data_IF_763539342068
#
_entry.id   IF_763539342068
#
_cell.length_a   1.000
_cell.length_b   1.000
_cell.length_c   1.000
_cell.angle_alpha   90.00
_cell.angle_beta   90.00
_cell.angle_gamma   90.00
#
_symmetry.space_group_name_H-M   'P 1'
#
loop_
_entity.id
_entity.type
_entity.pdbx_description
1 polymer ?
#
# COMPACT_ATOMS: atom_id res chain seq x y z
N UNK A 1 -1.84 42.68 47.66
CA UNK A 1 -1.82 41.11 47.93
C UNK A 1 -2.35 40.99 46.78
N UNK A 2 -2.04 40.21 45.97
CA UNK A 2 -2.70 39.33 44.87
C UNK A 2 -1.66 39.48 43.68
N UNK A 3 -1.36 37.99 43.55
CA UNK A 3 -1.00 37.27 42.66
C UNK A 3 0.30 37.02 41.38
N UNK A 4 1.19 36.26 42.11
CA UNK A 4 2.25 35.18 41.77
C UNK A 4 1.66 34.05 40.93
N UNK A 5 0.73 33.60 40.05
CA UNK A 5 -0.22 32.90 39.55
C UNK A 5 1.03 31.96 38.14
N UNK A 6 1.64 31.10 38.21
CA UNK A 6 1.68 30.02 37.10
C UNK A 6 2.30 30.52 35.46
N UNK A 7 3.84 30.65 35.94
CA UNK A 7 4.47 30.49 34.65
C UNK A 7 5.29 29.57 34.76
N UNK A 8 5.41 28.44 35.59
CA UNK A 8 6.13 27.58 35.40
C UNK A 8 5.71 26.19 34.79
N UNK A 9 4.13 25.93 34.75
CA UNK A 9 3.96 24.69 34.35
C UNK A 9 3.74 24.21 33.41
N UNK A 10 4.09 25.35 31.95
CA UNK A 10 4.09 25.12 30.42
C UNK A 10 5.25 24.91 30.13
N UNK A 11 6.04 25.51 30.80
CA UNK A 11 7.62 24.63 30.45
C UNK A 11 8.10 23.62 30.87
N UNK A 12 7.55 22.97 31.87
CA UNK A 12 7.69 21.73 31.76
C UNK A 12 6.94 20.66 30.82
N UNK A 13 5.79 20.84 30.34
CA UNK A 13 5.25 20.12 29.73
C UNK A 13 5.43 20.01 28.59
N UNK A 14 6.51 21.42 27.71
CA UNK A 14 7.27 21.77 26.40
C UNK A 14 8.09 20.58 26.11
N UNK A 15 9.31 20.54 27.61
CA UNK A 15 10.51 20.51 27.98
C UNK A 15 10.34 18.87 27.30
N UNK A 16 8.87 17.94 28.20
CA UNK A 16 9.00 16.25 27.91
C UNK A 16 8.30 16.25 26.96
N UNK A 17 7.78 17.43 26.21
CA UNK A 17 7.21 16.87 24.38
C UNK A 17 8.34 17.03 23.51
N UNK A 18 9.37 18.00 23.76
CA UNK A 18 10.16 18.35 22.83
C UNK A 18 10.92 16.94 23.12
N UNK A 19 11.43 16.43 24.23
CA UNK A 19 12.32 15.45 24.57
C UNK A 19 12.11 13.87 24.13
N UNK A 20 10.74 14.18 24.03
CA UNK A 20 9.88 12.63 23.42
C UNK A 20 9.64 12.96 21.86
N UNK A 21 9.72 13.66 21.58
CA UNK A 21 9.72 14.09 19.78
C UNK A 21 10.96 14.20 19.40
N UNK A 22 12.53 14.43 20.01
CA UNK A 22 13.28 14.32 19.49
C UNK A 22 14.40 12.72 19.80
N UNK A 23 13.72 12.50 20.98
CA UNK A 23 13.66 10.49 21.07
C UNK A 23 13.52 10.29 19.84
N UNK A 24 12.02 9.84 19.79
CA UNK A 24 11.20 9.35 18.36
C UNK A 24 12.06 9.71 17.21
N UNK A 25 12.83 11.08 16.61
CA UNK A 25 13.44 11.57 15.47
C UNK A 25 14.82 10.65 15.61
N UNK A 26 15.53 10.62 16.70
CA UNK A 26 16.86 9.86 16.51
C UNK A 26 16.57 8.48 16.21
N UNK A 27 15.68 7.73 17.00
CA UNK A 27 15.46 6.53 16.99
C UNK A 27 15.19 6.15 15.22
N UNK A 28 14.21 7.08 14.38
CA UNK A 28 13.99 6.89 13.12
C UNK A 28 15.38 7.19 12.12
N UNK A 29 15.88 8.22 12.18
CA UNK A 29 17.51 8.30 11.78
C UNK A 29 18.16 7.19 12.00
N UNK A 30 18.18 6.80 13.45
CA UNK A 30 19.24 5.89 13.10
C UNK A 30 18.85 4.41 12.70
N UNK A 31 17.12 3.80 13.13
CA UNK A 31 17.03 2.68 12.15
C UNK A 31 17.34 3.42 10.53
N UNK A 32 17.12 4.53 10.00
CA UNK A 32 17.20 4.37 8.72
C UNK A 32 18.51 4.41 8.45
N UNK A 33 19.40 4.85 9.30
CA UNK A 33 20.97 4.79 8.94
C UNK A 33 21.56 3.26 8.95
N UNK A 34 20.92 2.39 10.09
CA UNK A 34 21.28 1.62 9.73
C UNK A 34 20.71 0.00 8.78
N UNK A 35 19.70 0.81 8.06
CA UNK A 35 19.05 0.36 6.86
C UNK A 35 19.98 0.62 5.79
N UNK A 36 20.32 1.93 5.43
CA UNK A 36 21.49 2.19 4.51
C UNK A 36 22.83 1.38 4.61
N UNK A 37 22.93 1.53 5.54
CA UNK A 37 24.60 1.04 5.97
C UNK A 37 24.43 -0.54 5.30
N UNK A 38 23.27 -0.96 6.23
CA UNK A 38 23.06 -2.75 6.17
C UNK A 38 22.64 -3.27 4.45
N UNK A 39 21.96 -1.84 3.61
CA UNK A 39 21.97 -2.12 2.22
C UNK A 39 23.27 -1.98 1.76
N UNK A 40 23.91 -1.33 1.95
CA UNK A 40 25.51 -0.59 1.58
C UNK A 40 25.74 -2.08 1.55
N UNK A 41 26.43 -2.52 2.69
CA UNK A 41 27.11 -3.52 3.15
C UNK A 41 26.89 -4.54 2.35
N UNK A 42 25.54 -5.26 1.90
CA UNK A 42 24.78 -5.90 1.03
C UNK A 42 25.18 -5.88 -0.18
N UNK A 43 25.37 -4.80 -0.83
CA UNK A 43 26.08 -4.41 -1.98
C UNK A 43 26.66 -4.96 -2.91
N UNK A 44 28.05 -5.70 -2.39
CA UNK A 44 28.86 -6.41 -3.25
C UNK A 44 28.94 -7.74 -2.76
N UNK A 45 27.51 -8.22 -2.09
CA UNK A 45 27.36 -9.36 -2.20
C UNK A 45 26.27 -9.81 -3.13
N UNK A 46 25.18 -8.95 -3.31
CA UNK A 46 24.79 -8.70 -4.61
C UNK A 46 24.84 -8.76 -5.50
N UNK A 47 25.82 -8.43 -6.41
CA UNK A 47 26.50 -8.47 -7.29
C UNK A 47 27.43 -10.26 -7.58
N UNK A 48 27.67 -10.23 -6.35
CA UNK A 48 28.42 -11.92 -6.94
C UNK A 48 27.74 -12.77 -7.02
N UNK A 49 26.43 -13.11 -6.38
CA UNK A 49 25.33 -14.00 -6.13
C UNK A 49 24.76 -14.46 -7.30
N UNK A 50 24.65 -13.50 -8.06
CA UNK A 50 24.10 -14.37 -9.17
C UNK A 50 24.78 -13.85 -11.02
N UNK A 51 25.97 -14.03 -10.51
CA UNK A 51 27.15 -13.57 -11.53
C UNK A 51 27.03 -15.08 -12.56
N UNK A 52 26.67 -16.39 -12.23
CA UNK A 52 26.51 -17.52 -12.48
C UNK A 52 25.49 -17.69 -13.74
N UNK A 53 24.62 -16.80 -13.50
CA UNK A 53 22.91 -17.00 -13.82
C UNK A 53 23.42 -15.79 -15.35
N UNK A 54 22.58 -16.60 -16.36
CA UNK A 54 22.68 -16.05 -17.56
C UNK A 54 21.50 -14.69 -17.38
N UNK A 55 21.75 -13.39 -17.91
CA UNK A 55 20.75 -12.23 -17.95
C UNK A 55 19.44 -12.43 -18.40
N UNK A 56 19.34 -13.21 -19.34
CA UNK A 56 17.99 -13.53 -19.80
C UNK A 56 17.03 -14.43 -18.73
N UNK A 57 17.79 -15.76 -18.09
CA UNK A 57 17.42 -16.24 -16.86
C UNK A 57 17.12 -15.17 -16.00
N UNK A 58 18.06 -14.65 -15.41
CA UNK A 58 17.37 -13.01 -14.44
C UNK A 58 16.53 -12.02 -14.94
N UNK A 59 16.46 -11.92 -16.07
CA UNK A 59 15.33 -10.80 -16.70
C UNK A 59 13.83 -11.71 -16.03
N UNK A 60 13.75 -13.18 -16.61
CA UNK A 60 12.46 -13.87 -16.81
C UNK A 60 12.33 -13.72 -15.31
N UNK A 61 13.27 -14.27 -14.22
CA UNK A 61 12.86 -14.90 -12.75
C UNK A 61 12.32 -13.64 -12.37
N UNK A 62 13.03 -12.42 -12.75
CA UNK A 62 12.66 -11.24 -11.87
C UNK A 62 10.94 -10.75 -12.66
N UNK A 63 10.85 -10.83 -13.93
CA UNK A 63 9.55 -10.79 -14.27
C UNK A 63 8.24 -11.30 -13.59
N UNK A 64 8.60 -13.11 -13.63
CA UNK A 64 8.17 -14.00 -12.55
C UNK A 64 8.17 -13.26 -11.25
N UNK A 65 8.60 -12.86 -10.44
CA UNK A 65 8.70 -12.76 -8.75
C UNK A 65 8.06 -11.34 -9.27
N UNK A 66 8.26 -10.38 -10.25
CA UNK A 66 7.46 -9.17 -10.22
C UNK A 66 5.84 -9.24 -10.21
N UNK A 67 5.52 -10.64 -11.00
CA UNK A 67 3.78 -10.80 -11.60
C UNK A 67 3.78 -11.73 -10.29
N UNK A 68 4.35 -12.35 -9.61
CA UNK A 68 3.78 -12.76 -8.23
C UNK A 68 3.66 -11.96 -6.92
N UNK A 69 4.63 -10.81 -7.00
CA UNK A 69 4.60 -9.79 -6.04
C UNK A 69 3.37 -8.90 -6.31
N UNK A 70 2.53 -8.62 -7.79
CA UNK A 70 1.40 -8.17 -7.76
C UNK A 70 -0.39 -8.88 -7.41
N UNK A 71 0.54 -10.69 -7.89
CA UNK A 71 -0.85 -11.17 -7.67
C UNK A 71 -1.25 -11.36 -5.88
N UNK A 72 0.15 -11.49 -5.34
CA UNK A 72 0.27 -11.93 -3.80
C UNK A 72 0.51 -10.49 -3.15
N UNK A 73 0.18 -9.36 -3.38
CA UNK A 73 0.21 -8.26 -2.89
C UNK A 73 -0.91 -7.88 -1.94
N UNK A 74 -0.53 -7.20 -0.91
CA UNK A 74 -1.76 -7.02 0.16
C UNK A 74 -2.63 -5.57 -0.36
N UNK A 75 -3.43 -5.85 -1.34
CA UNK A 75 -4.81 -4.72 -1.63
C UNK A 75 -5.45 -4.18 -0.36
N UNK A 76 -5.98 -4.80 0.68
CA UNK A 76 -6.45 -4.39 1.92
C UNK A 76 -6.24 -3.77 2.52
N UNK A 77 -4.43 -3.92 2.94
CA UNK A 77 -4.04 -2.71 3.74
C UNK A 77 -4.07 -1.22 2.83
N UNK A 78 -3.87 -0.98 1.68
CA UNK A 78 -3.78 -0.08 1.29
C UNK A 78 -5.25 0.52 0.79
N UNK A 79 -5.91 -0.15 0.51
CA UNK A 79 -7.84 0.13 0.45
C UNK A 79 -8.46 0.37 2.31
N UNK A 80 -7.54 0.65 3.00
CA UNK A 80 -7.96 0.99 4.40
C UNK A 80 -8.52 -0.28 5.48
N UNK A 81 -8.76 -1.51 4.48
CA UNK A 81 -9.63 -2.67 5.31
C UNK A 81 -8.73 -3.52 6.22
N UNK A 82 -7.16 -3.58 6.31
CA UNK A 82 -6.60 -3.99 7.40
C UNK A 82 -5.88 -2.88 7.80
N UNK A 83 -5.07 -2.89 8.96
CA UNK A 83 -4.01 -2.42 9.93
C UNK A 83 -2.70 -2.80 9.92
N UNK A 84 -2.55 -4.09 9.49
CA UNK A 84 -1.30 -4.52 9.50
C UNK A 84 -1.04 -5.00 8.30
N UNK A 85 0.16 -4.83 7.47
CA UNK A 85 0.68 -5.19 5.98
C UNK A 85 0.79 -7.00 6.27
N UNK A 86 -0.18 -8.08 5.65
CA UNK A 86 -0.05 -9.59 6.04
C UNK A 86 0.72 -9.81 4.93
N UNK A 87 1.70 -9.56 4.13
CA UNK A 87 1.87 -10.18 2.80
C UNK A 87 3.86 -9.51 3.07
N UNK A 88 3.73 -10.86 3.60
CA UNK A 88 5.41 -11.32 3.81
C UNK A 88 6.35 -11.52 2.81
N UNK A 89 5.32 -12.50 1.96
CA UNK A 89 5.89 -12.73 0.97
C UNK A 89 5.94 -12.31 -0.35
N UNK A 90 4.93 -11.62 -0.58
CA UNK A 90 4.95 -10.72 -1.38
C UNK A 90 5.79 -9.54 -1.35
N UNK A 91 6.55 -9.01 -0.59
CA UNK A 91 7.37 -8.37 -0.11
C UNK A 91 8.93 -9.29 -0.88
N UNK A 92 9.12 -10.35 -0.09
CA UNK A 92 10.08 -11.35 -0.53
C UNK A 92 9.83 -11.28 -2.19
N UNK A 93 9.27 -11.55 -2.82
CA UNK A 93 9.01 -11.78 -4.07
C UNK A 93 9.55 -10.28 -5.14
N UNK A 94 9.60 -9.22 -4.53
CA UNK A 94 9.86 -7.71 -4.73
C UNK A 94 11.38 -7.42 -4.84
N UNK A 95 11.93 -7.66 -3.71
CA UNK A 95 13.05 -7.63 -3.11
C UNK A 95 13.73 -8.77 -4.08
N UNK A 96 13.74 -9.58 -4.18
CA UNK A 96 14.39 -10.47 -4.54
C UNK A 96 14.51 -10.45 -6.37
N UNK A 97 13.47 -9.74 -6.74
CA UNK A 97 13.18 -9.18 -8.44
C UNK A 97 14.40 -7.81 -8.73
N UNK A 98 14.13 -7.63 -7.37
CA UNK A 98 15.15 -6.26 -7.84
C UNK A 98 16.75 -7.18 -7.67
N UNK A 99 16.93 -7.79 -6.66
CA UNK A 99 18.18 -8.25 -6.46
C UNK A 99 18.76 -8.87 -8.15
N UNK A 100 17.83 -9.28 -8.56
CA UNK A 100 18.36 -10.30 -9.81
C UNK A 100 18.57 -9.13 -10.59
N UNK A 101 17.79 -8.05 -11.01
CA UNK A 101 18.10 -6.65 -11.66
C UNK A 101 19.29 -5.91 -11.66
N UNK A 102 19.51 -5.66 -10.28
CA UNK A 102 20.76 -4.87 -9.61
C UNK A 102 22.28 -6.02 -9.82
N UNK A 103 21.61 -6.96 -9.76
CA UNK A 103 23.06 -8.16 -10.84
C UNK A 103 23.96 -7.97 -11.79
N UNK A 104 23.10 -6.95 -12.68
CA UNK A 104 23.12 -6.90 -14.30
C UNK A 104 23.85 -5.98 -14.43
N UNK A 105 23.83 -4.92 -13.23
CA UNK A 105 24.88 -3.40 -12.93
C UNK A 105 25.90 -3.43 -12.69
N UNK A 106 26.89 -3.43 -13.75
CA UNK A 106 28.34 -2.92 -13.58
C UNK A 106 28.66 -2.01 -12.21
N UNK A 107 28.46 -0.94 -11.83
CA UNK A 107 28.74 -0.12 -10.84
C UNK A 107 28.05 -0.33 -9.92
N UNK A 108 28.86 -0.23 -8.75
CA UNK A 108 28.54 -0.77 -7.07
C UNK A 108 27.58 0.38 -6.77
N UNK A 109 27.21 1.73 -7.28
CA UNK A 109 26.42 2.49 -6.85
C UNK A 109 25.58 2.43 -7.15
N UNK A 110 25.11 2.13 -8.77
CA UNK A 110 23.96 1.69 -9.40
C UNK A 110 22.91 0.37 -8.71
N UNK A 111 23.91 -0.31 -7.93
CA UNK A 111 23.57 -1.59 -7.69
C UNK A 111 22.65 -1.25 -6.09
N UNK A 112 23.73 0.05 -5.77
CA UNK A 112 23.37 0.31 -3.86
C UNK A 112 21.72 1.16 -4.29
N UNK A 113 22.03 2.11 -5.84
CA UNK A 113 20.37 3.08 -5.36
C UNK A 113 19.57 2.29 -5.99
N UNK A 114 19.57 1.27 -6.99
CA UNK A 114 18.62 0.20 -7.52
C UNK A 114 18.05 -0.55 -6.47
N UNK A 115 18.99 -0.91 -5.12
CA UNK A 115 18.35 -1.83 -4.11
C UNK A 115 17.94 -0.39 -3.19
N UNK A 116 18.19 0.73 -3.17
CA UNK A 116 17.39 1.28 -2.17
C UNK A 116 16.23 2.21 -2.67
N UNK A 117 16.48 1.94 -3.92
CA UNK A 117 14.83 2.31 -5.10
C UNK A 117 13.80 1.26 -5.01
N UNK A 118 14.04 -0.15 -4.29
CA UNK A 118 13.12 -1.24 -4.67
C UNK A 118 13.16 -0.86 -3.17
N UNK A 119 13.78 -1.08 -1.67
CA UNK A 119 13.33 -0.77 -0.60
C UNK A 119 12.14 0.88 -0.29
N UNK A 120 12.27 1.61 -1.12
CA UNK A 120 11.41 2.35 -0.95
C UNK A 120 9.92 1.79 -1.62
N UNK A 121 10.12 1.96 -3.49
CA UNK A 121 9.07 1.37 -3.71
C UNK A 121 8.21 0.30 -3.43
N UNK A 122 9.03 -0.77 -2.76
CA UNK A 122 7.89 -2.02 -2.31
C UNK A 122 7.86 -1.98 -0.72
N UNK A 123 8.84 -1.11 0.14
CA UNK A 123 8.43 -1.66 1.62
C UNK A 123 7.46 0.14 1.96
N UNK A 124 8.18 1.18 1.95
CA UNK A 124 8.29 2.50 2.40
C UNK A 124 6.78 2.56 1.22
N UNK A 125 6.64 3.14 -0.01
CA UNK A 125 5.27 2.98 -0.68
C UNK A 125 4.04 2.72 -0.22
N UNK A 126 3.77 1.56 -0.03
CA UNK A 126 2.85 0.88 0.85
C UNK A 126 1.93 1.41 1.77
N UNK A 127 2.95 2.40 2.78
CA UNK A 127 2.46 3.56 3.88
C UNK A 127 2.23 4.80 3.46
N UNK A 128 3.04 5.42 2.34
CA UNK A 128 2.65 6.38 1.66
C UNK A 128 1.38 6.62 1.37
N UNK A 129 1.31 5.58 0.08
CA UNK A 129 0.13 5.47 -0.62
C UNK A 129 -1.13 5.33 0.50
N UNK A 130 -1.24 4.61 1.56
CA UNK A 130 -2.25 4.58 2.20
C UNK A 130 -2.29 6.11 3.40
N UNK A 131 -1.45 6.90 3.65
CA UNK A 131 -1.13 7.81 4.12
C UNK A 131 -2.25 8.51 3.55
N UNK A 132 -2.06 8.85 2.08
CA UNK A 132 -1.79 9.89 1.55
C UNK A 132 -4.14 9.54 0.80
N UNK A 133 -4.13 8.07 1.06
CA UNK A 133 -5.45 8.09 0.92
C UNK A 133 -6.08 8.28 2.55
N UNK A 134 -5.57 8.15 3.26
CA UNK A 134 -6.23 8.46 4.87
C UNK A 134 -6.52 10.25 4.73
N UNK A 135 -6.32 10.74 3.62
CA UNK A 135 -6.39 12.02 3.61
C UNK A 135 -7.32 12.28 2.75
N UNK A 136 -7.02 12.16 1.44
CA UNK A 136 -7.83 12.27 0.64
C UNK A 136 -7.75 11.16 -0.61
N UNK A 137 -8.57 11.28 -1.08
CA UNK A 137 -8.96 10.02 -2.01
C UNK A 137 -8.81 10.56 -3.85
N UNK A 138 -9.40 12.33 -4.03
CA UNK A 138 -8.60 12.91 -5.08
C UNK A 138 -7.48 13.19 -4.84
N UNK A 139 -6.53 13.50 -3.49
CA UNK A 139 -5.52 14.11 -3.59
C UNK A 139 -4.58 12.48 -4.36
N UNK A 140 -4.73 11.47 -3.56
CA UNK A 140 -4.70 10.17 -3.79
C UNK A 140 -4.19 9.81 -5.53
N UNK A 141 -5.56 10.07 -6.45
CA UNK A 141 -5.76 9.78 -7.54
C UNK A 141 -4.85 10.82 -8.38
N UNK A 142 -4.96 11.94 -7.94
CA UNK A 142 -4.23 13.17 -8.49
C UNK A 142 -2.68 12.77 -8.64
N UNK A 143 -2.20 12.55 -7.48
CA UNK A 143 -0.49 11.88 -7.31
C UNK A 143 -0.50 10.47 -8.04
N UNK A 144 -1.18 9.86 -8.13
CA UNK A 144 -1.00 8.11 -9.09
C UNK A 144 -1.37 8.65 -10.39
N UNK A 145 -1.74 9.30 -11.00
CA UNK A 145 -2.23 10.17 -12.27
C UNK A 145 -0.98 11.07 -12.80
N UNK A 146 -0.61 11.81 -11.55
CA UNK A 146 0.73 12.63 -12.21
C UNK A 146 2.13 11.88 -12.35
N UNK A 147 2.29 10.89 -11.00
CA UNK A 147 3.44 9.71 -11.29
C UNK A 147 3.29 9.08 -12.63
N UNK A 148 1.48 8.08 -13.41
CA UNK A 148 2.00 7.66 -15.05
C UNK A 148 2.29 8.54 -15.75
N UNK A 149 1.81 10.34 -15.51
CA UNK A 149 2.03 10.87 -16.76
C UNK A 149 3.71 10.93 -17.06
N UNK A 150 4.40 11.22 -15.59
CA UNK A 150 6.13 11.47 -15.26
C UNK A 150 6.89 10.24 -15.84
N UNK A 151 6.03 9.01 -15.94
CA UNK A 151 6.27 7.47 -16.13
C UNK A 151 6.53 7.77 -17.93
N UNK A 152 5.28 7.79 -18.13
CA UNK A 152 5.06 8.16 -19.50
C UNK A 152 6.13 9.19 -20.38
N UNK A 153 6.15 10.33 -20.24
CA UNK A 153 7.45 10.95 -20.94
C UNK A 153 8.94 10.46 -20.79
N UNK A 154 9.10 10.05 -19.68
CA UNK A 154 10.50 8.97 -19.55
C UNK A 154 10.97 8.43 -20.30
N UNK A 155 9.29 7.16 -19.99
CA UNK A 155 9.52 6.27 -21.47
C UNK A 155 9.32 6.74 -22.93
N UNK A 156 8.89 7.81 -22.99
CA UNK A 156 8.56 8.17 -24.41
C UNK A 156 9.68 9.02 -24.95
N UNK A 157 10.99 9.36 -23.76
CA UNK A 157 11.95 9.77 -24.15
C UNK A 157 13.13 8.71 -24.72
N UNK A 158 13.07 7.54 -24.34
CA UNK A 158 13.93 6.35 -25.07
C UNK A 158 13.00 5.84 -26.09
N UNK A 159 12.08 5.36 -26.10
CA UNK A 159 10.94 4.30 -27.43
C UNK A 159 9.38 5.12 -27.10
N UNK A 160 8.68 5.57 -28.29
CA UNK A 160 7.46 5.91 -28.28
C UNK A 160 6.48 4.85 -28.44
N UNK A 161 7.09 3.84 -29.14
CA UNK A 161 6.23 2.59 -28.96
C UNK A 161 6.11 1.67 -27.45
N UNK A 162 7.35 1.71 -26.77
CA UNK A 162 7.06 1.45 -25.35
C UNK A 162 6.14 2.44 -24.60
N UNK A 163 6.19 3.48 -24.87
CA UNK A 163 5.54 4.12 -23.77
C UNK A 163 4.02 4.39 -24.44
N UNK A 164 3.65 4.19 -25.96
CA UNK A 164 2.06 3.46 -25.90
C UNK A 164 1.77 2.62 -25.58
N UNK A 165 2.71 1.28 -25.49
CA UNK A 165 2.44 0.07 -25.10
C UNK A 165 1.92 0.14 -23.25
N UNK A 166 2.83 0.74 -22.82
CA UNK A 166 2.83 1.26 -21.40
C UNK A 166 1.28 2.29 -20.73
N UNK A 167 1.31 3.03 -21.87
CA UNK A 167 0.02 3.75 -21.37
C UNK A 167 -1.69 2.87 -21.74
N UNK A 168 -1.47 2.10 -22.74
CA UNK A 168 -2.56 1.08 -23.04
C UNK A 168 -2.26 -0.10 -21.85
N UNK A 169 -1.74 -0.62 -21.55
CA UNK A 169 -1.78 -1.48 -20.32
C UNK A 169 -2.15 -0.63 -18.79
N UNK A 170 -1.63 0.77 -19.19
CA UNK A 170 -2.42 1.51 -17.49
C UNK A 170 -3.88 1.51 -18.01
N UNK A 171 -4.19 1.75 -18.88
CA UNK A 171 -5.89 1.89 -19.21
C UNK A 171 -6.75 0.55 -19.26
N UNK A 172 -5.91 0.17 -19.28
CA UNK A 172 -6.27 -1.76 -19.38
C UNK A 172 -6.54 -2.04 -17.95
N UNK A 173 -5.71 -2.10 -17.04
CA UNK A 173 -5.72 -2.34 -15.90
C UNK A 173 -6.34 -0.89 -15.02
N UNK A 174 -6.11 -0.02 -15.14
CA UNK A 174 -6.65 0.83 -13.91
C UNK A 174 -8.59 1.34 -14.95
N UNK A 175 -8.52 0.82 -16.32
CA UNK A 175 -9.81 1.29 -15.89
C UNK A 175 -10.90 0.22 -16.81
N UNK A 176 -10.34 -0.49 -18.08
CA UNK A 176 -11.06 -1.49 -18.63
C UNK A 176 -11.46 -2.88 -17.75
N UNK A 177 -10.47 -3.07 -16.90
CA UNK A 177 -10.74 -4.34 -16.07
C UNK A 177 -11.81 -3.97 -14.45
N UNK A 178 -11.42 -3.11 -14.38
CA UNK A 178 -12.35 -2.89 -12.73
C UNK A 178 -13.66 -2.59 -13.56
N UNK A 179 -14.44 -2.04 -14.77
CA UNK A 179 -15.16 -1.22 -15.17
C UNK A 179 -15.74 -3.25 -16.06
N UNK A 180 -15.11 -3.90 -16.27
CA UNK A 180 -15.79 -5.06 -16.90
C UNK A 180 -16.13 -6.02 -15.47
N UNK A 181 -15.48 -5.91 -14.53
CA UNK A 181 -15.66 -6.46 -12.99
C UNK A 181 -16.73 -6.14 -12.41
N UNK A 182 -16.91 -4.88 -12.63
CA UNK A 182 -17.97 -3.95 -11.85
C UNK A 182 -19.24 -4.60 -12.73
N UNK A 183 -19.66 -4.74 -14.03
CA UNK A 183 -20.50 -5.09 -14.67
C UNK A 183 -20.72 -6.42 -14.68
N UNK A 184 -19.58 -7.50 -14.56
CA UNK A 184 -19.73 -8.92 -14.36
C UNK A 184 -20.34 -9.29 -12.66
N UNK A 185 -19.91 -8.47 -11.66
CA UNK A 185 -20.31 -8.27 -10.68
C UNK A 185 -21.95 -8.07 -10.32
N UNK A 186 -22.18 -7.20 -11.16
CA UNK A 186 -23.83 -6.33 -11.00
C UNK A 186 -24.71 -7.82 -12.13
N UNK A 187 -24.40 -8.27 -12.99
CA UNK A 187 -24.83 -9.46 -13.46
C UNK A 187 -24.80 -10.53 -13.03
N UNK A 188 -24.26 -10.89 -12.04
CA UNK A 188 -23.80 -12.44 -11.45
C UNK A 188 -24.41 -12.49 -10.04
N UNK A 189 -24.63 -11.27 -9.51
CA UNK A 189 -25.77 -11.12 -7.95
C UNK A 189 -27.61 -11.60 -8.19
N UNK A 190 -27.67 -13.01 -8.85
CA UNK A 190 -28.69 -13.68 -8.79
C UNK A 190 -28.36 -14.45 -7.16
N UNK A 191 -29.28 -14.02 -6.52
CA UNK A 191 -29.51 -14.91 -5.10
C UNK A 191 -29.92 -16.13 -5.11
N UNK A 192 -29.76 -17.16 -5.67
CA UNK A 192 -30.76 -18.08 -5.96
C UNK A 192 -30.71 -18.47 -4.00
N UNK A 193 -31.87 -18.48 -3.78
CA UNK A 193 -32.70 -18.59 -2.89
C UNK A 193 -32.85 -19.82 -2.82
N UNK A 194 -31.98 -20.46 -1.82
CA UNK A 194 -32.34 -21.99 -0.96
C UNK A 194 -32.58 -22.60 0.00
N UNK A 195 -33.21 -23.47 0.45
CA UNK A 195 -34.17 -23.76 1.34
C UNK A 195 -33.03 -23.77 2.51
N UNK A 196 -31.74 -23.76 2.36
CA UNK A 196 -30.59 -23.56 2.91
C UNK A 196 -29.69 -22.07 3.92
N UNK A 197 -30.91 -21.05 2.65
CA UNK A 197 -30.60 -19.63 3.15
C UNK A 197 -31.40 -19.41 4.60
N UNK A 198 -30.43 -19.11 5.44
CA UNK A 198 -30.85 -18.06 6.79
C UNK A 198 -32.30 -17.70 6.35
N UNK A 199 -33.05 -18.15 7.80
CA UNK A 199 -34.18 -17.62 7.42
C UNK A 199 -34.88 -15.92 8.20
N UNK A 200 -34.29 -15.34 7.06
CA UNK A 200 -34.54 -13.63 7.49
C UNK A 200 -35.95 -13.39 7.99
N UNK A 201 -36.12 -12.80 9.30
CA UNK A 201 -37.39 -12.98 9.94
C UNK A 201 -37.88 -11.92 9.46
N UNK A 202 -38.81 -11.96 8.80
CA UNK A 202 -39.96 -11.09 8.29
C UNK A 202 -40.38 -9.72 9.89
N UNK A 203 -39.33 -8.85 9.57
CA UNK A 203 -39.30 -8.24 10.68
C UNK A 203 -40.66 -6.77 10.39
N UNK A 204 -41.33 -7.04 9.06
CA UNK A 204 -42.39 -6.56 9.05
C UNK A 204 -44.12 -6.73 9.64
N UNK A 205 -43.84 -7.42 9.91
CA UNK A 205 -45.18 -8.53 11.04
C UNK A 205 -44.78 -8.56 12.65
N UNK A 206 -43.96 -7.30 12.71
CA UNK A 206 -43.97 -6.58 13.69
C UNK A 206 -43.86 -5.32 14.20
N UNK A 207 -43.64 -5.20 12.99
CA UNK A 207 -43.96 -3.34 13.00
C UNK A 207 -45.47 -2.64 13.46
N UNK A 208 -46.36 -3.72 13.00
CA UNK A 208 -48.02 -3.61 13.20
C UNK A 208 -48.29 -3.92 14.68
N UNK A 209 -47.63 -5.00 15.27
CA UNK A 209 -47.75 -5.69 16.49
C UNK A 209 -47.31 -4.30 17.23
N UNK A 210 -46.20 -3.36 17.53
CA UNK A 210 -46.01 -2.77 18.10
C UNK A 210 -46.49 -1.03 18.08
N UNK A 211 -47.19 -1.03 17.26
CA UNK A 211 -47.87 0.05 17.36
C UNK A 211 -49.35 -0.36 18.28
N UNK A 212 -49.71 -1.36 18.10
CA UNK A 212 -50.92 -1.91 19.44
C UNK A 212 -50.67 -2.22 20.90
N UNK A 213 -49.07 -2.26 21.04
CA UNK A 213 -48.57 -2.90 22.45
C UNK A 213 -47.77 -1.65 23.18
N UNK A 214 -47.39 -0.48 22.86
CA UNK A 214 -46.75 0.67 23.34
C UNK A 214 -45.31 0.15 24.07
N UNK A 215 -44.47 -0.96 23.69
CA UNK A 215 -43.31 -1.15 23.62
C UNK A 215 -42.20 -0.49 23.51
N UNK A 216 -41.32 0.18 24.08
CA UNK A 216 -40.02 0.61 23.23
C UNK A 216 -39.48 -0.01 22.49
N UNK A 217 -38.77 0.97 21.17
CA UNK A 217 -37.83 0.59 20.75
C UNK A 217 -36.52 0.21 20.80
N UNK A 218 -36.24 -0.98 20.51
CA UNK A 218 -34.97 -1.67 20.54
C UNK A 218 -34.16 -0.72 19.87
N UNK A 219 -33.49 -0.13 20.55
CA UNK A 219 -32.24 0.52 18.76
C UNK A 219 -31.46 -0.37 18.14
N UNK A 220 -31.53 -0.62 17.31
CA UNK A 220 -30.78 -1.18 16.49
C UNK A 220 -29.00 -1.05 16.79
N UNK A 221 -28.48 -2.01 17.29
CA UNK A 221 -27.26 -1.92 17.68
C UNK A 221 -26.52 -2.26 16.53
N UNK A 222 -26.96 -2.31 14.82
CA UNK A 222 -26.50 -3.00 13.79
C UNK A 222 -26.17 -1.83 12.71
N UNK A 223 -25.66 -0.83 13.49
CA UNK A 223 -25.45 0.65 12.55
C UNK A 223 -23.97 0.98 12.81
N UNK A 224 -22.94 0.54 13.42
CA UNK A 224 -21.70 0.36 13.01
C UNK A 224 -20.59 -0.86 12.80
N UNK A 225 -20.74 -1.21 11.47
CA UNK A 225 -19.48 -1.81 10.84
C UNK A 225 -19.06 -1.37 9.86
#
# INVERSE_FOLDING_TARGET
>A
ALGGVGRGDDDGGRRWTMARVIRRVMRSVRLGALTIGGLAALTPLCQTMTAAVSSDTAATCATLALALYAITYDYAFINLETKQLASSFSLGASMFASMLMASRLDDSRAVFADALLALECYVLSPFVWRAIREISVPLHLTVVFTLHVIAFIIVASHDAMLAWAYAAFVVLLGVVVPARLVRLAARGKQQIAGPWDEALPKLYLFKNTERASGVPRYRHWAANK
#
